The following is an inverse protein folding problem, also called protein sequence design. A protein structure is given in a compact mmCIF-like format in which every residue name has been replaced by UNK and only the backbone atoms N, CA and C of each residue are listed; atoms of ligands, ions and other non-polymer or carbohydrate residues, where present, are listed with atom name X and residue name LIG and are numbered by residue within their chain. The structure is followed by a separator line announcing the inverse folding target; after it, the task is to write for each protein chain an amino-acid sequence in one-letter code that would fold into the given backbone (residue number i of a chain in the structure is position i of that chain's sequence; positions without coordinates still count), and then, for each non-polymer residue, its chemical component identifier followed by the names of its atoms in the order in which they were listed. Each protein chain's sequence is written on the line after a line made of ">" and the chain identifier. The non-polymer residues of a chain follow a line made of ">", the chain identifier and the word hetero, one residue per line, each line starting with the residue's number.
data_IF_020537876755
#
_entry.id   IF_020537876755
#
_cell.length_a   1.000
_cell.length_b   1.000
_cell.length_c   1.000
_cell.angle_alpha   90.00
_cell.angle_beta   90.00
_cell.angle_gamma   90.00
#
_symmetry.space_group_name_H-M   'P 1'
#
loop_
_entity.id
_entity.type
_entity.pdbx_description
1 polymer ?
#
# COMPACT_ATOMS: atom_id res chain seq x y z
N UNK A 1 -5.36 -12.58 13.62
CA UNK A 1 -6.95 -13.09 13.52
C UNK A 1 -7.41 -13.97 13.97
N UNK A 2 -8.34 -13.88 15.24
CA UNK A 2 -9.25 -14.09 16.05
C UNK A 2 -10.53 -15.09 15.38
N UNK A 3 -10.22 -16.50 15.07
CA UNK A 3 -11.24 -17.10 14.58
C UNK A 3 -12.52 -17.05 15.32
N UNK A 4 -12.77 -17.27 16.65
CA UNK A 4 -13.87 -16.99 17.18
C UNK A 4 -14.57 -16.13 17.73
N UNK A 5 -13.87 -14.83 17.42
CA UNK A 5 -14.45 -13.67 16.87
C UNK A 5 -15.37 -13.43 15.71
N UNK A 6 -14.77 -13.55 14.45
CA UNK A 6 -15.27 -13.89 13.13
C UNK A 6 -16.08 -14.74 12.99
N UNK A 7 -15.89 -15.91 14.12
CA UNK A 7 -17.87 -16.84 13.60
C UNK A 7 -18.53 -16.30 14.16
N UNK A 8 -18.58 -15.58 15.54
CA UNK A 8 -19.78 -14.67 16.47
C UNK A 8 -20.16 -13.31 15.22
N UNK A 9 -19.14 -12.53 14.39
CA UNK A 9 -19.02 -11.68 13.95
C UNK A 9 -20.17 -12.09 12.82
N UNK A 10 -20.11 -13.13 11.55
CA UNK A 10 -20.55 -13.68 10.51
C UNK A 10 -21.75 -14.90 11.11
N UNK A 11 -21.83 -14.97 11.72
CA UNK A 11 -23.58 -15.60 12.62
C UNK A 11 -24.61 -14.12 12.58
N UNK A 12 -24.12 -13.05 13.44
CA UNK A 12 -24.31 -12.10 13.63
C UNK A 12 -24.99 -11.13 12.18
N UNK A 13 -23.97 -11.43 11.19
CA UNK A 13 -24.20 -10.72 9.33
C UNK A 13 -24.95 -11.53 9.04
N UNK A 14 -25.27 -12.64 9.04
CA UNK A 14 -25.95 -13.63 8.19
C UNK A 14 -27.27 -13.73 8.81
N UNK A 15 -27.36 -13.39 10.03
CA UNK A 15 -28.87 -13.13 11.12
C UNK A 15 -29.72 -11.74 10.45
N UNK A 16 -28.85 -10.73 9.72
CA UNK A 16 -29.51 -9.35 9.06
C UNK A 16 -29.18 -9.58 7.97
N UNK A 17 -28.78 -10.26 7.08
CA UNK A 17 -28.51 -10.53 6.12
C UNK A 17 -27.67 -9.56 5.34
N UNK A 18 -26.59 -9.37 5.80
CA UNK A 18 -25.68 -8.36 5.76
C UNK A 18 -24.30 -8.97 5.60
N UNK A 19 -23.32 -8.11 4.85
CA UNK A 19 -22.00 -8.87 4.12
C UNK A 19 -20.78 -8.61 5.91
N UNK A 20 -20.26 -9.34 5.73
CA UNK A 20 -18.97 -9.37 6.91
C UNK A 20 -17.88 -8.62 5.95
N UNK A 21 -17.20 -7.17 6.67
CA UNK A 21 -16.14 -6.67 5.72
C UNK A 21 -14.88 -6.93 7.26
N UNK A 22 -13.97 -6.97 6.35
CA UNK A 22 -12.51 -6.76 7.32
C UNK A 22 -11.70 -5.39 6.87
N UNK A 23 -11.16 -4.65 8.13
CA UNK A 23 -10.27 -3.83 7.91
C UNK A 23 -9.23 -3.49 8.03
N UNK A 24 -7.92 -3.04 7.65
CA UNK A 24 -6.53 -3.35 8.02
C UNK A 24 -6.02 -4.56 7.38
N UNK A 25 -6.34 -5.11 6.20
CA UNK A 25 -5.88 -6.31 5.51
C UNK A 25 -4.72 -6.31 4.39
N UNK A 26 -3.96 -5.34 4.57
CA UNK A 26 -2.99 -5.20 4.41
C UNK A 26 -1.59 -5.68 4.88
N UNK A 27 -0.73 -6.33 3.86
CA UNK A 27 0.62 -7.06 4.15
C UNK A 27 0.44 -8.35 4.29
N UNK A 28 -1.25 -8.93 4.21
CA UNK A 28 -1.31 -10.45 4.20
C UNK A 28 -1.16 -11.30 2.81
N UNK A 29 -0.69 -12.10 3.40
CA UNK A 29 -0.37 -13.21 2.18
C UNK A 29 -1.61 -13.97 1.79
N UNK A 30 -1.19 -15.02 1.03
CA UNK A 30 -2.22 -15.80 0.48
C UNK A 30 -3.11 -16.90 0.82
N UNK A 31 -2.15 -17.44 1.97
CA UNK A 31 -3.12 -18.41 2.75
C UNK A 31 -3.64 -17.85 4.07
N UNK A 32 -3.57 -16.30 3.92
CA UNK A 32 -3.78 -15.40 5.15
C UNK A 32 -5.10 -14.83 4.54
N UNK A 33 -5.58 -14.79 3.26
CA UNK A 33 -6.75 -14.54 2.79
C UNK A 33 -7.47 -15.21 3.01
N UNK A 34 -7.29 -17.03 2.39
CA UNK A 34 -8.17 -17.88 1.99
C UNK A 34 -8.46 -18.13 3.57
N UNK A 35 -7.50 -18.05 4.55
CA UNK A 35 -8.65 -18.38 5.85
C UNK A 35 -9.55 -17.36 6.35
N UNK A 36 -9.58 -16.28 5.93
CA UNK A 36 -10.50 -15.32 5.98
C UNK A 36 -11.72 -15.43 5.20
N UNK A 37 -11.36 -16.04 3.80
CA UNK A 37 -12.74 -16.61 2.74
C UNK A 37 -13.50 -17.90 3.55
N UNK A 38 -12.53 -18.62 3.84
CA UNK A 38 -12.74 -19.77 4.53
C UNK A 38 -13.68 -19.51 6.10
N UNK A 39 -13.54 -18.83 6.95
CA UNK A 39 -14.30 -18.45 7.94
C UNK A 39 -15.75 -17.39 7.40
N UNK A 40 -15.60 -16.98 6.49
CA UNK A 40 -16.67 -16.25 5.76
C UNK A 40 -17.05 -14.41 6.11
N UNK A 41 -15.32 -14.19 5.82
CA UNK A 41 -15.07 -12.46 5.44
C UNK A 41 -15.13 -12.49 4.35
N UNK A 42 -16.47 -11.59 4.03
CA UNK A 42 -17.18 -11.46 2.37
C UNK A 42 -16.26 -10.29 1.53
N UNK A 43 -15.97 -9.62 2.13
CA UNK A 43 -14.44 -8.40 1.73
C UNK A 43 -14.14 -8.07 2.94
N UNK A 44 -12.86 -7.56 2.14
CA UNK A 44 -11.62 -6.64 2.48
C UNK A 44 -11.02 -5.46 2.41
N UNK A 45 -10.45 -4.92 3.13
CA UNK A 45 -10.14 -3.57 2.67
C UNK A 45 -8.52 -3.21 2.73
N UNK A 46 -7.74 -2.82 1.57
CA UNK A 46 -6.44 -2.79 1.37
C UNK A 46 -6.32 -1.48 0.76
N UNK A 47 -5.09 -0.54 1.61
CA UNK A 47 -5.01 0.81 1.44
C UNK A 47 -4.04 0.88 1.49
N UNK A 48 -3.40 1.19 2.66
CA UNK A 48 -1.86 1.35 2.92
C UNK A 48 -0.99 0.90 2.15
N UNK A 49 -0.54 -0.41 1.67
CA UNK A 49 0.07 -1.09 0.93
C UNK A 49 0.18 -0.56 -0.51
N UNK A 50 -0.89 -0.26 -1.15
CA UNK A 50 -0.91 0.17 -2.46
C UNK A 50 -0.31 1.54 -2.69
N UNK A 51 -0.74 2.34 -1.55
CA UNK A 51 0.25 3.52 -1.46
C UNK A 51 1.98 3.11 -1.15
N UNK A 52 2.40 2.00 -0.52
CA UNK A 52 3.78 1.52 -0.12
C UNK A 52 4.29 1.25 -1.75
N UNK A 53 3.39 0.42 -2.55
CA UNK A 53 3.67 0.07 -4.05
C UNK A 53 4.00 0.79 -4.90
N UNK A 54 3.20 2.04 -4.81
CA UNK A 54 2.94 3.13 -5.83
C UNK A 54 4.95 3.65 -5.60
N UNK A 55 4.99 4.23 -3.67
CA UNK A 55 5.97 4.77 -3.60
C UNK A 55 7.09 4.27 -4.32
N UNK A 56 7.14 2.88 -3.63
CA UNK A 56 8.85 2.15 -4.16
C UNK A 56 8.66 1.88 -6.04
N UNK A 57 7.79 1.79 -6.74
CA UNK A 57 7.76 2.08 -8.16
C UNK A 57 8.02 3.36 -8.56
N UNK A 58 7.90 4.13 -7.53
CA UNK A 58 8.57 5.95 -7.95
C UNK A 58 9.85 6.34 -7.62
N UNK A 59 10.34 5.47 -6.63
CA UNK A 59 11.73 5.26 -6.27
C UNK A 59 12.50 4.62 -7.14
N UNK A 60 12.26 3.48 -7.36
CA UNK A 60 12.84 2.43 -8.43
C UNK A 60 13.15 3.08 -9.88
N UNK A 61 12.12 3.80 -10.15
CA UNK A 61 12.21 4.59 -11.68
C UNK A 61 12.83 5.61 -11.63
N UNK A 62 12.65 6.45 -10.44
CA UNK A 62 13.69 7.62 -10.01
C UNK A 62 15.03 7.20 -10.14
N UNK A 63 15.41 6.37 -9.42
CA UNK A 63 16.92 5.94 -9.17
C UNK A 63 17.55 5.47 -10.83
N UNK A 64 16.65 4.37 -11.34
CA UNK A 64 16.54 4.15 -12.81
C UNK A 64 17.14 5.19 -14.11
N UNK A 65 16.48 6.15 -13.79
CA UNK A 65 15.84 7.50 -15.15
C UNK A 65 16.50 8.55 -14.68
N UNK A 66 17.95 8.24 -13.65
CA UNK A 66 19.07 9.27 -12.97
C UNK A 66 18.15 10.36 -12.42
N UNK A 67 17.07 10.45 -11.61
CA UNK A 67 15.93 11.50 -11.35
C UNK A 67 16.87 11.25 -9.17
N UNK A 68 17.62 11.48 -9.28
CA UNK A 68 18.18 11.06 -7.90
C UNK A 68 17.95 12.38 -7.16
N UNK A 69 18.14 13.52 -7.44
CA UNK A 69 18.48 14.76 -6.76
C UNK A 69 16.84 15.04 -6.14
N UNK A 70 15.87 14.75 -7.17
CA UNK A 70 14.57 15.22 -7.38
C UNK A 70 13.80 14.15 -5.91
N UNK A 71 14.27 12.52 -6.06
CA UNK A 71 13.81 11.38 -5.25
C UNK A 71 14.12 12.03 -3.87
N UNK A 72 15.35 12.26 -3.30
CA UNK A 72 16.22 12.66 -2.34
C UNK A 72 15.55 13.60 -1.45
N UNK A 73 15.15 14.46 -2.41
CA UNK A 73 14.55 15.66 -1.80
C UNK A 73 13.25 15.47 -1.21
N UNK A 74 12.28 14.32 -2.03
CA UNK A 74 11.21 14.18 -1.84
C UNK A 74 11.37 12.80 -0.61
N UNK A 75 12.22 12.22 -0.43
CA UNK A 75 12.47 11.48 0.61
C UNK A 75 12.47 11.99 1.70
N UNK A 76 13.67 12.89 1.72
CA UNK A 76 13.92 14.14 3.09
C UNK A 76 12.55 14.41 3.47
N UNK A 77 11.68 15.03 2.73
CA UNK A 77 10.66 15.81 2.63
C UNK A 77 9.33 14.82 3.72
N UNK A 78 9.25 13.50 3.23
CA UNK A 78 8.52 12.70 3.95
C UNK A 78 8.96 12.40 5.16
N UNK A 79 10.14 11.83 5.52
CA UNK A 79 10.54 11.42 6.70
C UNK A 79 10.67 13.11 7.67
N UNK A 80 11.01 14.37 6.61
CA UNK A 80 10.30 15.16 7.99
C UNK A 80 8.87 15.42 8.20
N UNK A 81 8.03 15.32 7.48
CA UNK A 81 6.54 15.61 8.17
C UNK A 81 6.25 14.62 9.08
N UNK A 82 7.10 13.40 9.35
CA UNK A 82 6.73 12.29 10.38
C UNK A 82 5.56 11.73 10.34
N UNK A 83 4.62 11.51 9.42
CA UNK A 83 3.16 10.87 8.95
C UNK A 83 3.81 9.25 9.01
N UNK A 84 4.71 8.75 8.71
CA UNK A 84 5.58 7.40 8.94
C UNK A 84 5.11 6.61 10.60
N UNK A 85 5.19 7.99 11.51
CA UNK A 85 5.21 7.15 12.83
C UNK A 85 3.82 6.66 13.49
N UNK A 86 2.41 6.61 12.66
CA UNK A 86 1.04 5.69 12.36
C UNK A 86 1.58 4.58 11.88
N UNK A 87 3.16 4.14 11.17
CA UNK A 87 2.78 2.58 10.75
C UNK A 87 4.10 2.11 11.03
N UNK A 88 5.37 2.97 11.61
CA UNK A 88 6.45 2.21 11.40
C UNK A 88 7.52 3.15 12.66
N UNK A 89 6.77 3.40 14.00
CA UNK A 89 7.51 4.00 14.88
C UNK A 89 8.78 3.47 15.80
N UNK A 90 9.03 2.36 15.38
CA UNK A 90 10.02 1.80 16.12
C UNK A 90 11.23 1.14 15.16
N UNK A 91 10.74 1.64 13.68
CA UNK A 91 11.33 1.17 12.53
C UNK A 91 12.72 2.09 12.11
N UNK A 92 14.23 1.81 12.64
CA UNK A 92 15.12 3.00 12.39
C UNK A 92 15.41 3.09 10.65
N UNK A 93 14.88 2.24 10.14
CA UNK A 93 15.23 2.19 8.93
C UNK A 93 14.28 3.33 7.94
N UNK A 94 15.13 4.50 7.50
CA UNK A 94 14.46 5.67 6.88
C UNK A 94 13.88 5.26 5.38
N UNK A 95 14.30 4.21 4.95
CA UNK A 95 13.70 3.81 3.35
C UNK A 95 13.12 2.99 4.05
N UNK A 96 12.57 2.32 4.68
CA UNK A 96 10.62 1.98 5.31
C UNK A 96 9.89 2.54 5.64
N UNK A 97 10.33 3.89 6.38
CA UNK A 97 9.71 4.90 6.83
C UNK A 97 9.20 5.65 4.98
N UNK A 98 10.15 6.15 4.88
CA UNK A 98 9.60 6.70 3.59
C UNK A 98 9.06 5.98 2.66
N UNK A 99 9.07 4.45 2.44
CA UNK A 99 7.73 3.86 1.40
C UNK A 99 6.26 3.77 2.27
N UNK A 100 6.79 3.47 3.96
CA UNK A 100 5.43 3.49 4.67
C UNK A 100 4.40 4.87 4.69
N UNK A 101 5.01 5.99 4.35
CA UNK A 101 4.76 7.56 4.42
C UNK A 101 4.46 8.27 2.76
N UNK A 102 5.06 7.82 1.78
CA UNK A 102 5.47 8.39 0.91
C UNK A 102 3.56 9.02 0.05
N UNK A 103 3.19 7.87 0.19
CA UNK A 103 1.71 8.46 0.03
C UNK A 103 0.81 9.43 0.33
N UNK A 104 0.90 9.93 1.87
CA UNK A 104 0.83 11.21 2.34
C UNK A 104 1.25 12.50 1.81
N UNK A 105 2.23 12.36 0.70
CA UNK A 105 2.76 13.95 -0.20
C UNK A 105 2.80 13.53 -1.54
N UNK A 106 1.88 12.51 -1.87
CA UNK A 106 1.40 12.71 -3.11
C UNK A 106 0.79 14.11 -4.02
N UNK A 107 0.43 14.92 -3.47
CA UNK A 107 -0.12 15.88 -3.40
C UNK A 107 1.46 17.44 -3.62
N UNK A 108 2.35 17.08 -2.93
CA UNK A 108 3.51 17.55 -3.03
C UNK A 108 3.83 18.31 -4.59
N UNK A 109 4.08 19.54 -4.91
CA UNK A 109 4.61 20.18 -5.88
C UNK A 109 5.95 19.09 -6.48
N UNK A 110 6.76 18.74 -5.61
CA UNK A 110 8.21 17.88 -5.63
C UNK A 110 7.34 16.50 -6.06
N UNK A 111 6.65 15.95 -5.72
CA UNK A 111 6.53 14.54 -5.88
C UNK A 111 5.85 14.64 -7.71
N UNK A 112 4.72 16.06 -7.73
CA UNK A 112 4.32 16.20 -9.03
C UNK A 112 5.23 16.53 -10.56
N UNK A 113 6.14 17.23 -9.80
CA UNK A 113 7.82 17.58 -10.85
C UNK A 113 8.26 16.25 -11.38
N UNK A 114 8.56 15.12 -9.97
CA UNK A 114 9.34 13.69 -10.04
C UNK A 114 8.14 12.96 -11.29
N UNK A 115 7.01 13.22 -11.34
CA UNK A 115 5.52 12.21 -11.78
C UNK A 115 5.98 12.63 -13.72
N UNK A 116 6.30 14.11 -13.62
CA UNK A 116 5.79 14.81 -14.79
C UNK A 116 7.65 14.21 -15.51
N UNK A 117 8.98 14.35 -14.99
CA UNK A 117 10.30 13.85 -15.35
C UNK A 117 9.82 12.47 -15.76
N UNK A 118 9.33 11.28 -15.04
CA UNK A 118 9.32 10.23 -15.01
C UNK A 118 8.02 9.59 -16.53
N UNK A 119 7.02 10.48 -16.47
CA UNK A 119 6.52 10.78 -17.68
C UNK A 119 6.92 10.90 -19.18
N UNK A 120 7.59 11.53 -18.97
CA UNK A 120 7.89 11.90 -20.45
C UNK A 120 8.97 10.91 -21.06
N UNK A 121 9.53 9.66 -19.97
CA UNK A 121 10.18 8.86 -20.04
C UNK A 121 9.62 7.21 -20.57
N UNK A 122 8.94 6.99 -19.97
CA UNK A 122 8.06 5.49 -19.68
C UNK A 122 6.54 6.05 -19.10
N UNK A 123 5.49 5.19 -19.32
CA UNK A 123 4.33 5.10 -18.85
C UNK A 123 4.02 4.48 -17.93
N UNK A 124 3.93 5.59 -16.71
CA UNK A 124 4.06 5.39 -15.02
C UNK A 124 2.48 4.38 -14.80
N UNK A 125 1.48 5.19 -15.26
CA UNK A 125 0.24 4.62 -15.24
C UNK A 125 0.03 3.13 -15.40
N UNK A 126 0.69 2.76 -16.52
CA UNK A 126 1.23 1.36 -17.59
C UNK A 126 2.03 0.35 -16.43
N UNK A 127 2.50 1.37 -16.01
CA UNK A 127 3.65 0.43 -14.87
C UNK A 127 2.76 -0.25 -13.75
N UNK A 128 2.31 0.95 -12.94
CA UNK A 128 1.98 0.72 -11.93
C UNK A 128 0.45 0.50 -11.35
N UNK A 129 -0.29 -0.08 -12.96
CA UNK A 129 -1.09 -1.01 -13.27
C UNK A 129 -0.99 -2.39 -13.05
N UNK A 130 0.48 -2.92 -13.93
CA UNK A 130 0.80 -3.38 -13.89
C UNK A 130 1.51 -3.99 -12.52
N UNK A 131 1.72 -3.37 -11.49
CA UNK A 131 2.42 -3.93 -10.21
C UNK A 131 1.35 -4.12 -9.46
N UNK A 132 0.25 -3.10 -9.51
CA UNK A 132 -0.87 -3.72 -8.61
C UNK A 132 -1.82 -4.87 -8.92
N UNK A 133 -1.99 -4.72 -10.24
CA UNK A 133 -2.53 -5.92 -11.11
C UNK A 133 -1.60 -7.79 -10.27
N UNK A 134 -0.21 -7.67 -10.75
CA UNK A 134 0.41 -8.49 -10.55
C UNK A 134 0.26 -8.70 -8.54
N UNK A 135 0.22 -7.43 -7.79
CA UNK A 135 -0.25 -7.99 -6.37
C UNK A 135 -1.11 -8.95 -5.75
N UNK A 136 -2.43 -8.34 -6.89
CA UNK A 136 -3.65 -8.46 -6.55
C UNK A 136 -3.69 -10.32 -6.53
N UNK A 137 -2.86 -10.58 -7.81
CA UNK A 137 -2.80 -11.63 -8.94
C UNK A 137 -2.37 -12.89 -7.97
N UNK A 138 -1.05 -12.12 -6.50
CA UNK A 138 -0.46 -12.90 -5.30
C UNK A 138 -1.37 -13.16 -4.66
N UNK A 139 -2.26 -12.39 -3.92
CA UNK A 139 -3.29 -12.19 -2.86
C UNK A 139 -4.39 -13.45 -3.30
N UNK A 140 -4.99 -13.83 -4.45
CA UNK A 140 -6.19 -14.12 -4.89
C UNK A 140 -5.71 -15.94 -5.90
N UNK A 141 -4.68 -15.71 -6.11
CA UNK A 141 -4.45 -16.60 -6.86
C UNK A 141 -3.39 -17.74 -6.09
#
# INVERSE_FOLDING_TARGET
>A
FDIETVKIMKNIADEYGILLKEHNCDYLNFNQISLRKKYGIDAINIAPELGVIQTNLIYTLSKYLKIDKEIEKFQKLVLKKNKWKKWNYNNENNFIKFLSAGHYHFNERLYKDIIFKINKKVDLQKMLNKNIENYLLRLFN
#
